data_IF_963715474255
#
_entry.id   IF_963715474255
#
_cell.length_a   1.000
_cell.length_b   1.000
_cell.length_c   1.000
_cell.angle_alpha   90.00
_cell.angle_beta   90.00
_cell.angle_gamma   90.00
#
_symmetry.space_group_name_H-M   'P 1'
#
loop_
_entity.id
_entity.type
_entity.pdbx_description
1 polymer ?
#
# COMPACT_ATOMS: atom_id res chain seq x y z
N UNK A 1 -27.77 46.21 -64.39
CA UNK A 1 -28.51 47.51 -63.93
C UNK A 1 -28.56 46.77 -62.22
N UNK A 2 -28.44 47.34 -61.43
CA UNK A 2 -29.07 47.40 -60.10
C UNK A 2 -28.58 46.08 -58.96
N UNK A 3 -27.97 46.03 -58.10
CA UNK A 3 -28.08 46.28 -57.00
C UNK A 3 -29.52 45.43 -55.93
N UNK A 4 -28.41 45.16 -54.72
CA UNK A 4 -29.57 44.53 -53.46
C UNK A 4 -29.46 42.80 -53.17
N UNK A 5 -28.70 42.24 -52.53
CA UNK A 5 -28.60 42.71 -51.19
C UNK A 5 -29.21 42.04 -50.53
N UNK A 6 -28.66 40.99 -49.50
CA UNK A 6 -29.31 40.31 -48.41
C UNK A 6 -28.23 39.31 -47.41
N UNK A 7 -27.95 40.67 -46.62
CA UNK A 7 -27.74 39.49 -44.94
C UNK A 7 -27.25 38.26 -44.81
N UNK A 8 -25.87 38.43 -44.51
CA UNK A 8 -25.08 37.07 -43.97
C UNK A 8 -26.07 37.18 -42.26
N UNK A 9 -26.64 35.73 -42.53
CA UNK A 9 -27.51 35.37 -41.28
C UNK A 9 -26.70 34.63 -40.29
N UNK A 10 -26.70 35.59 -38.73
CA UNK A 10 -26.64 34.87 -37.56
C UNK A 10 -25.66 33.39 -37.82
N UNK A 11 -24.28 33.97 -37.03
CA UNK A 11 -23.60 33.07 -35.35
C UNK A 11 -25.44 32.67 -34.38
N UNK A 12 -25.05 30.84 -34.66
CA UNK A 12 -24.96 31.04 -32.88
C UNK A 12 -25.58 29.73 -32.66
N UNK A 13 -24.72 28.89 -31.55
CA UNK A 13 -25.10 27.56 -30.87
C UNK A 13 -24.86 26.27 -31.48
N UNK A 14 -24.12 25.18 -31.66
CA UNK A 14 -24.33 24.53 -30.23
C UNK A 14 -22.64 24.01 -30.10
N UNK A 15 -22.15 24.46 -28.91
CA UNK A 15 -21.24 23.83 -28.53
C UNK A 15 -21.70 22.05 -28.10
N UNK A 16 -21.18 21.19 -28.43
CA UNK A 16 -21.56 20.18 -28.03
C UNK A 16 -20.24 19.32 -26.89
N UNK A 17 -20.03 19.77 -26.14
CA UNK A 17 -19.08 18.82 -24.94
C UNK A 17 -18.72 17.26 -25.33
N UNK A 18 -17.82 16.41 -25.71
CA UNK A 18 -17.47 15.71 -25.01
C UNK A 18 -16.60 15.98 -23.48
N UNK A 19 -17.14 16.12 -22.66
CA UNK A 19 -16.44 15.75 -21.41
C UNK A 19 -15.76 14.48 -21.32
N UNK A 20 -14.47 14.26 -22.23
CA UNK A 20 -13.59 12.98 -21.99
C UNK A 20 -12.84 13.54 -20.46
N UNK A 21 -12.98 12.77 -19.35
CA UNK A 21 -12.86 12.74 -18.17
C UNK A 21 -11.17 12.58 -18.68
N UNK A 22 -10.29 13.29 -18.64
CA UNK A 22 -8.86 13.20 -18.39
C UNK A 22 -8.71 11.81 -17.68
N UNK A 23 -7.98 10.92 -18.92
CA UNK A 23 -7.74 9.42 -18.43
C UNK A 23 -6.68 9.71 -17.08
N UNK A 24 -7.38 9.05 -15.59
CA UNK A 24 -6.45 9.03 -14.65
C UNK A 24 -4.81 8.83 -14.67
N UNK A 25 -3.68 9.60 -14.67
CA UNK A 25 -2.48 9.74 -15.21
C UNK A 25 -2.30 8.88 -14.22
N UNK A 26 -1.98 7.21 -14.19
CA UNK A 26 -1.23 6.13 -13.61
C UNK A 26 -0.10 6.77 -12.77
N UNK A 27 -0.22 7.36 -11.33
CA UNK A 27 1.03 7.58 -10.40
C UNK A 27 1.87 7.00 -10.66
N UNK A 28 3.56 7.46 -11.19
CA UNK A 28 4.29 6.94 -11.09
C UNK A 28 5.19 6.17 -9.50
N UNK A 29 5.20 4.80 -9.66
CA UNK A 29 5.25 4.63 -7.86
C UNK A 29 7.28 4.98 -7.81
N UNK A 30 6.69 5.77 -6.42
CA UNK A 30 8.07 6.07 -5.89
C UNK A 30 9.31 5.29 -6.01
N UNK A 31 10.59 5.49 -6.72
CA UNK A 31 12.11 4.86 -6.31
C UNK A 31 12.04 4.60 -4.92
N UNK A 32 11.61 3.59 -4.48
CA UNK A 32 12.48 2.80 -2.89
C UNK A 32 13.86 3.34 -2.72
N UNK A 33 14.32 3.77 -2.13
CA UNK A 33 15.41 3.85 -1.36
C UNK A 33 15.60 3.15 -0.14
N UNK A 34 15.60 1.53 -0.19
CA UNK A 34 15.89 0.52 0.82
C UNK A 34 17.30 0.66 1.82
N UNK A 35 16.73 1.11 2.60
CA UNK A 35 18.22 1.26 3.90
C UNK A 35 18.80 0.18 4.36
N UNK A 36 18.08 -0.81 4.73
CA UNK A 36 18.56 -1.96 4.85
C UNK A 36 19.71 -3.02 4.18
N UNK A 37 20.13 -3.95 4.78
CA UNK A 37 20.74 -4.72 4.18
C UNK A 37 20.72 -5.95 4.11
N UNK A 38 19.87 -6.39 5.27
CA UNK A 38 19.42 -7.61 6.06
C UNK A 38 18.40 -7.20 6.49
N UNK A 39 17.33 -8.25 6.19
CA UNK A 39 16.22 -8.31 7.49
C UNK A 39 16.46 -9.04 8.78
N UNK A 40 16.54 -7.59 9.61
CA UNK A 40 16.74 -7.65 10.74
C UNK A 40 15.88 -8.15 11.61
N UNK A 41 15.38 -9.17 12.54
CA UNK A 41 14.01 -8.76 13.25
C UNK A 41 14.26 -7.51 14.06
N UNK A 42 15.48 -7.11 15.17
CA UNK A 42 15.11 -6.27 15.88
C UNK A 42 15.67 -4.88 14.88
N UNK A 43 15.68 -4.74 13.55
CA UNK A 43 15.28 -3.54 12.86
C UNK A 43 14.16 -3.14 12.42
N UNK A 44 13.75 -4.39 11.86
CA UNK A 44 12.59 -4.40 10.96
C UNK A 44 11.21 -4.00 12.05
N UNK A 45 11.52 -5.15 13.10
CA UNK A 45 10.44 -4.69 14.41
C UNK A 45 10.23 -3.49 14.78
N UNK A 46 11.17 -2.82 14.86
CA UNK A 46 11.37 -1.69 15.38
C UNK A 46 10.53 -0.60 15.55
N UNK A 47 10.05 -0.16 17.03
CA UNK A 47 8.65 0.25 17.01
C UNK A 47 7.25 0.38 16.37
N UNK A 48 7.45 -1.04 16.25
CA UNK A 48 6.16 -1.71 15.13
C UNK A 48 4.97 -2.06 16.86
N UNK A 49 3.63 -2.10 16.68
CA UNK A 49 3.21 -1.99 17.77
C UNK A 49 2.66 -3.60 17.85
N UNK A 50 3.89 -4.46 18.01
CA UNK A 50 3.53 -5.73 18.17
C UNK A 50 4.00 -6.38 19.58
N UNK A 51 3.70 -7.59 19.99
CA UNK A 51 4.03 -8.48 20.77
C UNK A 51 4.10 -10.03 20.60
N UNK A 52 5.14 -10.82 20.34
CA UNK A 52 5.53 -12.34 20.15
C UNK A 52 4.36 -13.12 20.52
N UNK A 53 3.54 -13.84 19.12
CA UNK A 53 2.52 -14.74 19.67
C UNK A 53 2.52 -16.20 20.04
N UNK A 54 3.80 -16.16 18.65
CA UNK A 54 4.21 -17.71 18.34
C UNK A 54 5.36 -17.93 17.59
N UNK A 55 6.04 -19.30 17.94
CA UNK A 55 6.90 -19.83 16.81
C UNK A 55 6.13 -21.30 16.25
N UNK A 56 7.31 -21.11 15.03
CA UNK A 56 6.54 -22.81 14.02
C UNK A 56 7.28 -22.89 13.10
N UNK A 57 7.23 -24.04 12.52
CA UNK A 57 7.75 -24.46 11.07
C UNK A 57 6.36 -24.27 10.30
N UNK A 58 6.86 -23.89 8.59
CA UNK A 58 5.98 -23.68 7.80
C UNK A 58 6.72 -23.62 6.34
N UNK A 59 6.44 -25.09 5.53
CA UNK A 59 7.37 -25.00 4.54
C UNK A 59 9.06 -25.14 4.78
N UNK A 60 8.86 -25.91 5.58
CA UNK A 60 10.73 -26.23 6.51
C UNK A 60 11.36 -24.80 6.31
N UNK A 61 10.60 -23.80 6.99
CA UNK A 61 10.99 -22.38 7.26
C UNK A 61 10.75 -22.41 8.64
N UNK A 62 11.76 -21.85 9.59
CA UNK A 62 11.20 -21.04 10.55
C UNK A 62 10.65 -19.71 10.23
N UNK A 63 9.23 -19.95 11.48
CA UNK A 63 8.40 -18.14 11.24
C UNK A 63 8.12 -17.94 12.65
N UNK A 64 8.87 -16.91 12.97
CA UNK A 64 8.42 -16.29 14.34
C UNK A 64 6.86 -15.03 13.94
N UNK A 65 5.82 -15.29 14.70
CA UNK A 65 4.62 -14.35 14.28
C UNK A 65 4.33 -13.88 15.57
N UNK A 66 3.86 -12.86 15.28
CA UNK A 66 3.42 -11.57 16.19
C UNK A 66 2.39 -11.33 15.74
N UNK A 67 1.95 -10.94 17.25
CA UNK A 67 0.48 -10.23 16.95
C UNK A 67 0.52 -8.60 16.82
N UNK A 68 -0.57 -8.15 16.21
CA UNK A 68 -0.55 -6.67 16.12
C UNK A 68 -1.33 -5.82 16.93
N UNK A 69 -0.75 -5.50 18.07
CA UNK A 69 -1.70 -4.69 19.66
C UNK A 69 -2.76 -4.10 19.19
N UNK A 70 -3.98 -4.44 19.82
CA UNK A 70 -4.95 -3.99 19.62
C UNK A 70 -5.86 -4.03 18.43
N UNK A 71 -5.35 -5.49 17.70
CA UNK A 71 -6.32 -6.06 16.63
C UNK A 71 -6.35 -7.99 17.28
N UNK A 72 -7.07 -7.97 16.97
CA UNK A 72 -7.43 -9.74 16.50
C UNK A 72 -6.51 -10.64 16.01
N UNK A 73 -6.03 -11.67 16.32
CA UNK A 73 -5.29 -12.14 16.13
C UNK A 73 -4.99 -13.07 14.42
N UNK A 74 -6.22 -12.70 13.78
CA UNK A 74 -6.06 -12.74 12.52
C UNK A 74 -5.65 -11.19 11.59
N UNK A 75 -4.81 -10.65 12.44
CA UNK A 75 -4.06 -9.87 12.31
C UNK A 75 -2.52 -9.57 12.44
N UNK A 76 -1.95 -9.87 11.87
CA UNK A 76 -0.47 -10.86 12.37
C UNK A 76 0.71 -10.14 11.60
N UNK A 77 2.14 -10.53 12.24
CA UNK A 77 3.20 -10.10 10.96
C UNK A 77 4.10 -11.45 11.56
N UNK A 78 4.48 -11.94 10.48
CA UNK A 78 5.49 -13.18 10.47
C UNK A 78 6.64 -12.74 10.16
N UNK A 79 7.57 -13.00 10.87
CA UNK A 79 8.84 -12.72 10.31
C UNK A 79 9.41 -14.57 9.75
N UNK A 80 10.13 -14.57 8.41
CA UNK A 80 10.37 -16.13 7.89
C UNK A 80 11.44 -15.85 7.60
N UNK A 81 12.17 -17.15 7.92
CA UNK A 81 14.00 -17.68 7.71
C UNK A 81 14.26 -18.03 8.55
N UNK A 82 16.01 -18.62 8.30
CA UNK A 82 16.41 -19.82 9.39
C UNK A 82 17.04 -18.77 10.44
N UNK A 83 17.50 -17.56 10.36
CA UNK A 83 18.12 -16.47 10.85
C UNK A 83 17.27 -15.22 11.30
N UNK A 84 17.33 -15.15 12.41
CA UNK A 84 16.34 -13.83 12.66
C UNK A 84 17.10 -12.14 12.45
N UNK A 85 18.52 -12.11 12.34
CA UNK A 85 19.28 -11.25 11.94
C UNK A 85 19.30 -10.85 10.37
N UNK A 86 18.98 -11.99 9.45
CA UNK A 86 18.88 -12.16 8.25
C UNK A 86 17.78 -12.82 7.46
N UNK A 87 16.56 -12.47 8.05
CA UNK A 87 15.20 -13.77 7.27
C UNK A 87 15.33 -13.31 6.02
N UNK A 88 14.29 -14.32 5.13
CA UNK A 88 14.06 -14.30 3.92
C UNK A 88 12.90 -13.05 3.74
N UNK A 89 12.20 -12.93 4.97
CA UNK A 89 11.10 -11.81 4.37
C UNK A 89 10.29 -11.55 5.84
N UNK A 90 9.42 -10.39 5.57
CA UNK A 90 8.84 -10.30 6.89
C UNK A 90 7.46 -9.72 6.03
N UNK A 91 5.93 -10.51 6.48
CA UNK A 91 4.84 -10.62 5.53
C UNK A 91 3.52 -10.25 7.02
N UNK A 92 2.68 -10.01 6.42
CA UNK A 92 1.42 -10.36 7.35
C UNK A 92 0.06 -10.09 6.53
N UNK A 93 -1.03 -10.28 7.39
CA UNK A 93 -2.16 -9.37 7.18
C UNK A 93 -3.06 -8.15 8.51
N UNK A 94 -3.23 -7.43 7.65
CA UNK A 94 -4.29 -6.61 8.58
C UNK A 94 -5.05 -5.58 8.24
N UNK A 95 -6.64 -5.47 8.88
CA UNK A 95 -7.68 -4.76 8.57
C UNK A 95 -8.28 -4.46 9.54
N UNK A 96 -8.17 -3.20 9.28
CA UNK A 96 -9.53 -2.75 10.24
C UNK A 96 -10.33 -2.38 10.42
N UNK A 97 -12.04 -2.52 10.86
CA UNK A 97 -13.13 -3.34 10.78
C UNK A 97 -13.75 -2.12 11.54
N UNK A 98 -14.95 -1.46 11.21
CA UNK A 98 -15.81 -0.90 12.11
C UNK A 98 -16.33 -1.65 12.65
N UNK A 99 -17.32 -0.99 14.01
CA UNK A 99 -18.23 -1.84 14.80
C UNK A 99 -19.34 -2.75 14.05
N UNK A 100 -19.33 -2.06 13.17
CA UNK A 100 -20.71 -3.04 12.57
C UNK A 100 -20.21 -4.15 11.45
N UNK A 101 -18.74 -4.22 11.58
CA UNK A 101 -17.81 -5.27 11.01
C UNK A 101 -17.43 -5.10 9.47
N UNK A 102 -17.96 -3.50 9.14
CA UNK A 102 -17.48 -3.43 7.83
C UNK A 102 -16.14 -3.11 7.53
N UNK A 103 -15.41 -3.53 6.44
CA UNK A 103 -13.79 -3.26 6.43
C UNK A 103 -13.43 -1.54 6.35
N UNK A 104 -12.62 -1.06 6.63
CA UNK A 104 -12.01 0.17 7.02
C UNK A 104 -10.97 0.21 6.24
N UNK A 105 -10.21 -0.98 5.68
CA UNK A 105 -9.14 -0.94 5.29
C UNK A 105 -7.83 -0.16 6.13
N UNK A 106 -7.05 0.63 5.58
CA UNK A 106 -6.41 1.07 6.72
C UNK A 106 -6.40 2.96 6.65
N UNK A 107 -7.07 3.40 7.95
CA UNK A 107 -7.27 4.84 7.84
C UNK A 107 -6.07 5.25 8.22
N UNK A 108 -6.02 6.98 7.94
CA UNK A 108 -4.77 7.22 8.47
C UNK A 108 -4.68 7.21 9.84
N UNK A 109 -3.60 7.04 10.86
CA UNK A 109 -3.30 6.87 11.77
C UNK A 109 -3.79 5.68 13.02
N UNK A 110 -4.60 5.09 11.65
CA UNK A 110 -5.15 3.27 12.43
C UNK A 110 -4.15 2.63 12.46
N UNK A 111 -4.32 1.38 13.47
CA UNK A 111 -3.45 0.55 13.87
C UNK A 111 -2.54 -0.13 12.51
N UNK A 112 -3.00 -0.42 11.81
CA UNK A 112 -2.48 -1.28 10.58
C UNK A 112 -1.84 -0.24 9.75
N UNK A 113 -2.33 0.93 9.53
CA UNK A 113 -1.68 1.95 8.62
C UNK A 113 -0.27 2.44 9.72
N UNK A 114 -0.02 3.00 10.77
CA UNK A 114 1.06 3.06 11.90
C UNK A 114 1.77 2.01 12.05
N UNK A 115 1.48 0.96 11.72
CA UNK A 115 2.22 -0.57 11.81
C UNK A 115 2.94 -0.89 10.50
N UNK A 116 2.16 -0.67 9.34
CA UNK A 116 2.88 -0.47 7.92
C UNK A 116 3.37 0.87 7.81
N UNK A 117 3.60 2.13 8.28
CA UNK A 117 4.29 2.93 8.30
C UNK A 117 5.38 2.83 8.82
N UNK A 118 5.06 1.95 9.90
CA UNK A 118 6.43 1.90 10.97
C UNK A 118 7.86 0.61 10.42
N UNK A 119 7.29 -0.32 9.80
CA UNK A 119 8.20 -0.73 8.65
C UNK A 119 8.65 -0.06 7.49
N UNK A 120 7.82 0.85 7.12
CA UNK A 120 8.35 1.35 5.82
C UNK A 120 9.77 2.59 6.49
N UNK A 121 9.25 3.25 7.48
CA UNK A 121 10.40 3.62 7.89
C UNK A 121 11.18 2.72 8.45
N UNK A 122 11.46 1.69 8.85
CA UNK A 122 12.77 0.73 8.92
C UNK A 122 13.12 0.92 7.87
N UNK A 123 12.75 0.45 6.78
CA UNK A 123 13.67 -0.07 5.45
C UNK A 123 13.46 0.65 4.40
N UNK A 124 13.28 1.97 4.11
CA UNK A 124 12.94 3.11 3.03
C UNK A 124 13.71 4.42 3.42
N UNK A 125 14.06 5.02 2.85
CA UNK A 125 14.55 6.14 3.14
C UNK A 125 13.28 7.68 3.67
N UNK A 126 12.61 7.22 2.56
CA UNK A 126 11.52 8.15 2.64
C UNK A 126 9.97 7.42 2.49
N UNK A 127 9.54 6.83 3.69
CA UNK A 127 8.81 6.25 4.17
C UNK A 127 7.36 6.83 3.62
N UNK A 128 7.41 8.06 3.81
CA UNK A 128 6.08 9.12 3.53
C UNK A 128 5.33 7.96 2.13
N UNK A 129 6.09 9.14 1.45
CA UNK A 129 6.14 9.00 0.05
C UNK A 129 5.45 7.14 -0.23
N UNK A 130 6.40 6.11 -0.01
CA UNK A 130 6.24 4.96 -0.25
C UNK A 130 5.11 4.64 0.23
N UNK A 131 4.23 4.68 1.83
CA UNK A 131 3.33 4.33 2.15
C UNK A 131 1.91 5.01 2.02
N UNK A 132 2.05 6.33 1.49
CA UNK A 132 0.98 6.58 0.67
C UNK A 132 0.68 6.20 -0.51
N UNK A 133 1.98 5.86 -0.90
CA UNK A 133 1.39 5.39 -2.89
C UNK A 133 1.18 4.01 -2.81
N UNK A 134 1.80 2.79 -1.92
CA UNK A 134 1.24 1.76 -1.60
C UNK A 134 -0.49 1.78 -1.19
N UNK A 135 -0.64 2.50 -0.03
CA UNK A 135 -1.93 2.18 0.67
C UNK A 135 -3.07 2.82 -0.34
N UNK A 136 -2.65 4.15 -1.40
CA UNK A 136 -3.73 4.32 -2.41
C UNK A 136 -3.95 3.29 -3.69
N UNK A 137 -2.81 3.02 -4.15
CA UNK A 137 -2.71 1.86 -5.35
C UNK A 137 -3.19 0.43 -5.20
N UNK A 138 -3.10 -0.01 -3.69
CA UNK A 138 -3.35 -1.12 -3.00
C UNK A 138 -4.96 -0.99 -2.81
N UNK A 139 -6.10 -0.12 -2.63
CA UNK A 139 -7.14 0.38 -2.89
C UNK A 139 -7.28 0.42 -1.00
N UNK A 140 -6.37 0.44 0.17
CA UNK A 140 -6.55 0.33 1.57
C UNK A 140 -6.56 1.34 2.52
N UNK A 141 -6.69 2.83 1.46
CA UNK A 141 -6.81 3.76 2.05
C UNK A 141 -7.00 5.61 0.87
N UNK A 142 -8.51 5.28 0.08
CA UNK A 142 -9.69 4.85 1.06
C UNK A 142 -9.77 3.05 0.46
N UNK A 143 -10.61 2.52 0.96
CA UNK A 143 -10.86 1.20 0.79
C UNK A 143 -11.60 0.95 -1.01
N UNK A 144 -10.94 0.25 -1.49
CA UNK A 144 -11.37 0.20 -3.31
C UNK A 144 -11.51 -1.45 -3.36
N UNK A 145 -12.33 -1.30 -3.91
CA UNK A 145 -12.15 -3.15 -4.72
C UNK A 145 -12.09 -3.27 -6.11
N UNK A 146 -10.94 -2.18 -6.86
CA UNK A 146 -10.70 -1.49 -8.22
C UNK A 146 -9.57 -1.44 -8.08
N UNK A 147 -8.84 -0.98 -6.96
CA UNK A 147 -7.33 -1.12 -6.74
C UNK A 147 -6.73 -2.40 -5.59
N UNK A 148 -6.09 -3.24 -6.13
CA UNK A 148 -6.11 -4.49 -6.11
C UNK A 148 -4.63 -4.36 -5.32
N UNK A 149 -3.87 -4.15 -5.68
CA UNK A 149 -2.32 -4.77 -5.66
C UNK A 149 -1.62 -3.26 -5.59
N UNK A 150 -0.40 -2.80 -5.02
CA UNK A 150 0.82 -2.30 -4.95
C UNK A 150 1.99 -2.47 -4.45
N UNK A 151 2.92 -2.48 -5.39
CA UNK A 151 4.15 -2.45 -4.79
C UNK A 151 5.58 -1.44 -5.55
N UNK A 152 6.53 -1.68 -4.78
CA UNK A 152 7.50 -0.69 -4.70
C UNK A 152 8.74 -1.79 -4.67
N UNK A 153 9.48 -1.37 -5.85
CA UNK A 153 10.84 -2.65 -5.47
C UNK A 153 12.13 -1.64 -5.70
N UNK A 154 13.53 -2.42 -6.24
CA UNK A 154 14.52 -2.30 -6.41
C UNK A 154 15.19 -3.24 -6.81
N UNK A 155 16.54 -3.60 -7.31
CA UNK A 155 17.18 -5.00 -7.62
C UNK A 155 17.04 -5.72 -6.45
N UNK A 156 17.18 -5.57 -4.97
CA UNK A 156 17.57 -6.40 -3.84
C UNK A 156 15.89 -6.76 -3.03
N UNK A 157 15.07 -5.88 -2.94
CA UNK A 157 13.86 -6.42 -2.14
C UNK A 157 12.96 -5.54 -2.82
N UNK A 158 11.44 -5.79 -2.38
CA UNK A 158 9.84 -5.81 -2.93
C UNK A 158 9.61 -5.45 -1.37
N UNK A 159 8.52 -4.09 -1.36
CA UNK A 159 7.37 -3.93 -0.14
C UNK A 159 6.30 -3.33 -1.46
N UNK A 160 5.19 -4.65 -0.68
CA UNK A 160 4.35 -4.84 -1.18
C UNK A 160 3.27 -5.50 -0.60
N UNK A 161 1.92 -4.44 -0.97
CA UNK A 161 0.82 -4.54 -0.22
C UNK A 161 -0.55 -4.93 -1.69
N UNK A 162 -1.67 -5.52 -0.89
CA UNK A 162 -3.13 -5.83 -1.55
C UNK A 162 -4.40 -5.29 -0.74
N UNK A 163 -5.15 -4.85 -1.59
CA UNK A 163 -6.36 -4.49 -0.93
C UNK A 163 -7.63 -5.65 -0.03
N UNK A 164 -6.69 -6.71 0.33
CA UNK A 164 -7.25 -7.63 1.34
C UNK A 164 -6.55 -7.06 2.53
N UNK A 165 -5.49 -6.52 2.96
CA UNK A 165 -4.83 -6.07 3.90
C UNK A 165 -3.58 -7.18 3.84
N UNK A 166 -2.96 -8.13 2.92
CA UNK A 166 -2.05 -8.88 3.15
C UNK A 166 -0.76 -7.76 2.37
N UNK A 167 0.21 -7.87 3.48
CA UNK A 167 1.88 -7.06 2.76
C UNK A 167 2.74 -7.96 2.92
N UNK A 168 4.06 -7.66 2.79
CA UNK A 168 4.99 -8.06 2.31
C UNK A 168 6.46 -7.50 2.03
N UNK A 169 7.57 -7.84 2.78
CA UNK A 169 8.78 -7.11 2.58
C UNK A 169 9.90 -7.87 2.75
N UNK A 170 10.41 -8.43 1.35
CA UNK A 170 10.96 -9.65 1.12
C UNK A 170 12.22 -9.36 -0.02
N UNK A 171 12.99 -10.05 -0.16
CA UNK A 171 14.11 -9.92 -1.10
C UNK A 171 13.68 -10.50 -2.61
N UNK A 172 14.39 -10.33 -3.65
CA UNK A 172 14.13 -10.65 -4.68
C UNK A 172 15.19 -11.80 -5.54
#
# INVERSE_FOLDING_TARGET
MKKLGVVAMSAWLCACGQSGEPAAQEAVPPKPAFTVKYIDEAVVMNRMPVSLQSEFSKDGKAVVRFAINGLSDENFIDLTGEHRDNAESLGGKCMEYADDGKKLGWPAGGVCHTAFRALADNVVADADAVTAYLLAHAGLQPLSDKDTYAAVQDGRYVLDVDNTGLFAFRRR
#
